data_IF_645923185180
#
_entry.id   IF_645923185180
#
_cell.length_a   1.000
_cell.length_b   1.000
_cell.length_c   1.000
_cell.angle_alpha   90.00
_cell.angle_beta   90.00
_cell.angle_gamma   90.00
#
_symmetry.space_group_name_H-M   'P 1'
#
loop_
_entity.id
_entity.type
_entity.pdbx_description
1 polymer ?
#
# COMPACT_ATOMS: atom_id res chain seq x y z
N UNK A 1 23.39 43.00 28.07
CA UNK A 1 24.06 44.38 28.14
C UNK A 1 25.46 44.20 26.84
N UNK A 2 24.95 44.44 25.44
CA UNK A 2 25.81 45.80 25.26
C UNK A 2 26.87 45.82 25.56
N UNK A 3 28.50 46.05 25.33
CA UNK A 3 28.69 46.64 23.64
C UNK A 3 30.42 46.48 23.57
N UNK A 4 30.67 46.36 22.23
CA UNK A 4 32.14 47.04 22.18
C UNK A 4 33.52 46.22 21.85
N UNK A 5 33.74 45.94 21.16
CA UNK A 5 34.98 46.15 20.10
C UNK A 5 35.39 47.41 20.07
N UNK A 6 36.66 47.85 19.70
CA UNK A 6 37.73 48.03 18.25
C UNK A 6 38.84 47.77 18.02
N UNK A 7 39.41 47.43 16.37
CA UNK A 7 38.91 48.09 15.15
C UNK A 7 39.88 47.92 14.05
N UNK A 8 39.76 48.91 12.84
CA UNK A 8 40.04 48.81 11.52
C UNK A 8 41.82 49.10 11.41
N UNK A 9 42.23 48.34 10.04
CA UNK A 9 42.69 49.24 9.11
C UNK A 9 42.87 47.87 7.95
N UNK A 10 41.99 48.35 6.55
CA UNK A 10 42.08 48.86 5.76
C UNK A 10 43.51 48.53 4.78
N UNK A 11 43.22 48.75 3.75
CA UNK A 11 42.75 47.98 2.56
C UNK A 11 43.54 48.80 0.90
N UNK A 12 43.36 47.95 0.48
CA UNK A 12 43.70 48.66 -1.44
C UNK A 12 42.69 47.01 -2.50
N UNK A 13 42.26 47.78 -3.21
CA UNK A 13 41.57 46.64 -4.39
C UNK A 13 42.52 47.26 -5.76
N UNK A 14 41.72 47.39 -6.71
CA UNK A 14 41.05 46.03 -7.35
C UNK A 14 41.38 46.22 -9.38
N UNK A 15 40.70 44.92 -9.76
CA UNK A 15 41.27 45.21 -11.08
C UNK A 15 40.07 44.95 -11.92
N UNK A 16 39.47 45.88 -12.56
CA UNK A 16 38.20 45.30 -13.72
C UNK A 16 38.75 45.13 -14.90
N UNK A 17 37.57 44.57 -15.69
CA UNK A 17 37.30 44.73 -17.19
C UNK A 17 35.98 44.41 -17.50
N UNK A 18 35.30 44.53 -17.89
CA UNK A 18 33.99 45.55 -18.75
C UNK A 18 33.72 44.41 -20.16
N UNK A 19 32.25 44.21 -19.90
CA UNK A 19 31.57 44.97 -20.69
C UNK A 19 31.12 43.78 -22.42
N UNK A 20 29.79 43.60 -22.46
CA UNK A 20 29.00 44.06 -23.64
C UNK A 20 27.72 43.78 -23.29
N UNK A 21 27.02 45.33 -23.86
CA UNK A 21 25.59 45.10 -23.00
C UNK A 21 24.95 45.16 -24.46
N UNK A 22 23.45 44.91 -24.98
CA UNK A 22 22.53 45.35 -26.10
C UNK A 22 21.38 45.06 -25.63
N UNK A 23 21.06 46.43 -25.53
CA UNK A 23 19.25 47.00 -25.22
C UNK A 23 19.08 46.99 -26.69
N UNK A 24 17.52 46.35 -27.22
CA UNK A 24 16.41 47.50 -27.90
C UNK A 24 15.32 47.33 -27.54
N UNK A 25 14.59 48.94 -27.83
CA UNK A 25 13.47 48.92 -27.14
C UNK A 25 12.57 48.88 -27.89
N UNK A 26 11.01 49.12 -27.39
CA UNK A 26 9.64 49.61 -28.05
C UNK A 26 9.29 49.43 -28.87
N UNK A 27 8.07 48.63 -29.31
CA UNK A 27 7.01 49.43 -29.74
C UNK A 27 5.25 48.71 -28.97
N UNK A 28 4.77 49.29 -28.20
CA UNK A 28 3.31 49.30 -27.93
C UNK A 28 2.57 49.59 -29.35
N UNK A 29 1.60 49.04 -29.16
CA UNK A 29 0.16 49.59 -30.38
C UNK A 29 -1.12 48.91 -29.87
N UNK A 30 -2.30 49.68 -29.15
CA UNK A 30 -2.88 49.28 -28.91
C UNK A 30 -4.39 49.11 -29.90
N UNK A 31 -5.15 48.23 -29.26
CA UNK A 31 -6.47 48.54 -30.12
C UNK A 31 -7.16 47.31 -31.39
N UNK A 32 -8.03 46.64 -30.40
CA UNK A 32 -8.60 45.40 -31.42
C UNK A 32 -9.72 44.59 -30.69
N UNK A 33 -10.72 44.91 -29.53
CA UNK A 33 -11.84 44.20 -29.48
C UNK A 33 -12.11 43.54 -30.78
N UNK A 34 -12.20 42.28 -30.63
CA UNK A 34 -12.98 40.91 -31.26
C UNK A 34 -13.17 39.79 -30.53
N UNK A 35 -14.60 40.03 -30.30
CA UNK A 35 -15.18 39.18 -29.55
C UNK A 35 -15.46 37.75 -30.90
N UNK A 36 -14.59 36.85 -29.96
CA UNK A 36 -14.52 35.41 -30.33
C UNK A 36 -14.68 34.37 -29.91
N UNK A 37 -15.18 32.99 -30.11
CA UNK A 37 -16.12 32.45 -28.97
C UNK A 37 -14.57 31.63 -28.25
N UNK A 38 -15.29 31.29 -26.46
CA UNK A 38 -14.18 30.43 -26.13
C UNK A 38 -13.78 29.08 -26.72
N UNK A 39 -12.66 28.80 -27.00
CA UNK A 39 -12.02 27.30 -27.69
C UNK A 39 -12.49 26.18 -25.96
N UNK A 40 -13.11 25.90 -25.86
CA UNK A 40 -13.69 24.70 -25.07
C UNK A 40 -12.68 24.02 -25.43
N UNK A 41 -11.68 23.70 -24.84
CA UNK A 41 -10.36 22.87 -24.57
C UNK A 41 -11.30 21.56 -23.72
N UNK A 42 -11.57 20.65 -24.95
CA UNK A 42 -12.77 19.31 -24.48
C UNK A 42 -11.09 18.34 -24.21
N UNK A 43 -11.16 18.54 -22.91
CA UNK A 43 -10.14 17.34 -22.44
C UNK A 43 -10.90 15.89 -22.91
N UNK A 44 -10.00 14.92 -23.69
CA UNK A 44 -11.08 13.98 -24.43
C UNK A 44 -10.74 13.08 -23.19
N UNK A 45 -12.06 12.17 -22.61
CA UNK A 45 -11.99 11.28 -21.58
C UNK A 45 -10.77 10.52 -21.58
N UNK A 46 -9.97 9.96 -20.58
CA UNK A 46 -9.53 8.58 -20.85
C UNK A 46 -10.48 7.46 -21.45
N UNK A 47 -9.84 6.47 -22.36
CA UNK A 47 -10.72 5.52 -22.54
C UNK A 47 -10.97 4.55 -21.29
N UNK A 48 -12.77 4.95 -21.71
CA UNK A 48 -13.17 3.75 -21.08
C UNK A 48 -12.88 2.27 -21.63
N UNK A 49 -12.16 1.50 -21.10
CA UNK A 49 -11.81 0.23 -21.55
C UNK A 49 -12.72 -0.36 -20.67
N UNK A 50 -13.77 -0.57 -21.55
CA UNK A 50 -15.18 -1.14 -21.44
C UNK A 50 -15.04 -2.70 -22.08
N UNK A 51 -14.35 -3.44 -20.98
CA UNK A 51 -14.46 -5.32 -21.71
C UNK A 51 -15.70 -5.61 -20.65
N UNK A 52 -16.51 -5.33 -21.58
CA UNK A 52 -18.32 -5.77 -21.31
C UNK A 52 -18.36 -7.02 -21.86
N UNK A 53 -17.30 -7.85 -21.62
CA UNK A 53 -17.78 -9.27 -21.55
C UNK A 53 -17.97 -9.51 -20.07
N UNK A 54 -19.86 -10.20 -20.18
CA UNK A 54 -19.78 -10.74 -18.63
C UNK A 54 -19.15 -11.45 -17.87
N UNK A 55 -18.40 -10.82 -16.73
CA UNK A 55 -17.70 -11.97 -15.75
C UNK A 55 -18.01 -12.93 -15.64
N UNK A 56 -17.06 -13.81 -15.40
CA UNK A 56 -17.38 -15.41 -15.40
C UNK A 56 -17.11 -15.64 -13.96
N UNK A 57 -16.63 -14.99 -13.29
CA UNK A 57 -16.84 -15.40 -11.64
C UNK A 57 -18.24 -15.92 -11.11
N UNK A 58 -17.74 -16.38 -10.44
CA UNK A 58 -19.10 -16.79 -9.35
C UNK A 58 -19.84 -15.77 -7.93
N UNK A 59 -20.58 -15.37 -7.80
CA UNK A 59 -20.74 -14.85 -6.74
C UNK A 59 -19.70 -14.67 -5.69
N UNK A 60 -19.40 -13.51 -4.99
CA UNK A 60 -18.18 -13.55 -3.99
C UNK A 60 -18.77 -14.52 -2.46
N UNK A 61 -18.10 -14.34 -1.71
CA UNK A 61 -18.55 -15.28 -0.55
C UNK A 61 -17.85 -14.53 0.58
N UNK A 62 -18.43 -15.05 1.83
CA UNK A 62 -17.93 -14.39 3.53
C UNK A 62 -16.48 -15.27 3.17
N UNK A 63 -15.56 -14.75 3.55
CA UNK A 63 -14.19 -15.73 4.28
C UNK A 63 -14.29 -16.19 5.29
N UNK A 64 -14.97 -16.17 6.59
CA UNK A 64 -15.68 -16.63 7.81
C UNK A 64 -14.61 -16.06 8.46
N UNK A 65 -13.95 -15.21 8.72
CA UNK A 65 -13.43 -14.19 9.46
C UNK A 65 -14.35 -13.26 9.87
N UNK A 66 -14.78 -13.49 11.21
CA UNK A 66 -15.74 -12.86 11.82
C UNK A 66 -14.92 -12.27 13.06
N UNK A 67 -15.53 -10.96 13.56
CA UNK A 67 -14.85 -10.00 14.36
C UNK A 67 -15.98 -9.94 15.58
N UNK A 68 -15.91 -10.11 16.69
CA UNK A 68 -16.48 -10.53 17.98
C UNK A 68 -17.72 -9.14 17.20
N UNK A 69 -18.47 -9.27 18.10
CA UNK A 69 -19.92 -8.20 18.13
C UNK A 69 -19.86 -7.08 18.71
N UNK A 70 -19.95 -5.92 18.04
CA UNK A 70 -19.94 -4.90 17.89
C UNK A 70 -18.77 -3.76 17.18
N UNK A 71 -18.30 -2.96 17.45
CA UNK A 71 -17.56 -2.12 16.07
C UNK A 71 -16.68 -2.19 15.75
N UNK A 72 -16.21 -3.47 15.29
CA UNK A 72 -14.57 -3.72 14.44
C UNK A 72 -15.08 -3.90 13.13
N UNK A 73 -13.93 -4.01 12.11
CA UNK A 73 -13.74 -4.23 11.22
C UNK A 73 -12.55 -5.18 10.85
N UNK A 74 -12.80 -5.30 9.25
CA UNK A 74 -11.26 -5.81 8.96
C UNK A 74 -10.99 -5.58 7.07
N UNK A 75 -10.02 -5.01 7.21
CA UNK A 75 -9.43 -5.22 5.72
C UNK A 75 -7.75 -5.02 5.39
N UNK A 76 -7.94 -4.93 4.09
CA UNK A 76 -6.12 -5.30 3.46
C UNK A 76 -5.94 -6.40 3.86
N UNK A 77 -6.31 -8.03 3.73
CA UNK A 77 -5.94 -8.94 4.08
C UNK A 77 -4.30 -9.61 3.11
N UNK A 78 -3.86 -10.22 3.37
CA UNK A 78 -2.66 -10.74 3.27
C UNK A 78 -2.70 -12.33 3.41
N UNK A 79 -2.90 -13.43 2.55
CA UNK A 79 -3.16 -14.64 3.00
C UNK A 79 -2.27 -15.71 2.80
N UNK A 80 -1.17 -16.24 3.42
CA UNK A 80 -0.33 -17.04 3.16
C UNK A 80 -1.12 -18.96 3.62
N UNK A 81 -1.15 -19.46 2.88
CA UNK A 81 -1.55 -20.98 2.24
C UNK A 81 -0.25 -21.82 2.39
N UNK A 82 -0.41 -22.56 3.34
CA UNK A 82 0.48 -24.28 3.36
C UNK A 82 -0.34 -25.18 3.96
N UNK A 83 -0.29 -25.63 2.84
CA UNK A 83 -0.97 -27.16 2.77
C UNK A 83 -2.34 -26.98 3.07
N UNK A 84 -2.64 -27.10 4.37
CA UNK A 84 -4.80 -27.44 4.81
C UNK A 84 -4.13 -26.24 6.20
N UNK A 85 -3.66 -25.19 5.98
CA UNK A 85 -3.54 -24.27 7.02
C UNK A 85 -3.43 -22.79 5.89
N UNK A 86 -4.28 -21.38 6.59
CA UNK A 86 -4.18 -20.29 6.11
C UNK A 86 -4.29 -19.11 7.24
N UNK A 87 -2.74 -18.46 6.95
CA UNK A 87 -2.47 -17.63 8.03
C UNK A 87 -3.62 -16.47 7.62
N UNK A 88 -4.32 -15.85 7.99
CA UNK A 88 -4.81 -14.24 7.35
C UNK A 88 -4.96 -13.23 8.16
N UNK A 89 -3.33 -12.27 7.92
CA UNK A 89 -2.96 -10.96 8.84
C UNK A 89 -3.68 -10.14 7.87
N UNK A 90 -4.62 -9.07 8.73
CA UNK A 90 -5.77 -7.96 7.99
C UNK A 90 -5.35 -6.86 9.02
N UNK A 91 -5.71 -5.42 8.35
CA UNK A 91 -5.99 -4.85 9.29
C UNK A 91 -7.29 -4.75 10.30
N UNK A 92 -7.31 -4.69 11.37
CA UNK A 92 -8.32 -4.12 12.33
C UNK A 92 -8.49 -3.57 13.73
N UNK A 93 -9.14 -3.22 14.10
CA UNK A 93 -9.30 -2.70 15.83
C UNK A 93 -9.05 -3.94 16.59
N UNK A 94 -8.42 -3.77 17.58
CA UNK A 94 -8.53 -4.55 19.04
C UNK A 94 -9.63 -3.87 20.15
N UNK A 95 -10.18 -2.66 20.11
CA UNK A 95 -10.83 -2.66 21.05
C UNK A 95 -12.63 -2.20 20.18
N UNK A 96 -13.35 -2.32 20.27
CA UNK A 96 -15.00 -1.78 19.69
C UNK A 96 -14.74 -0.46 19.80
N UNK A 97 -15.12 0.45 18.61
CA UNK A 97 -15.52 1.58 18.24
C UNK A 97 -14.16 2.59 18.39
N UNK A 98 -12.79 1.92 18.08
CA UNK A 98 -12.17 2.41 18.50
C UNK A 98 -11.46 2.20 17.09
N UNK A 99 -11.14 3.35 16.11
CA UNK A 99 -10.04 3.37 14.79
C UNK A 99 -8.81 3.40 14.77
N UNK A 100 -8.38 2.52 15.53
CA UNK A 100 -6.96 2.14 15.67
C UNK A 100 -6.43 0.90 15.02
N UNK A 101 -5.75 0.48 13.84
CA UNK A 101 -4.98 -0.53 13.38
C UNK A 101 -4.04 -0.94 14.37
N UNK A 102 -4.17 -2.10 14.06
CA UNK A 102 -3.55 -3.08 13.85
C UNK A 102 -3.68 -4.43 13.33
N UNK A 103 -2.19 -5.32 13.45
CA UNK A 103 -2.29 -6.39 12.23
C UNK A 103 -2.91 -7.46 13.12
N UNK A 104 -3.83 -7.86 12.66
CA UNK A 104 -4.81 -9.07 13.07
C UNK A 104 -4.47 -10.30 12.61
N UNK A 105 -4.64 -11.03 12.99
CA UNK A 105 -4.50 -12.86 12.82
C UNK A 105 -6.11 -13.32 13.02
N UNK A 106 -6.39 -14.08 11.86
CA UNK A 106 -7.21 -15.42 11.85
C UNK A 106 -6.55 -16.56 11.34
N UNK A 107 -6.39 -17.69 11.79
CA UNK A 107 -5.86 -19.15 11.27
C UNK A 107 -7.34 -19.93 10.54
N UNK A 108 -6.72 -19.98 9.22
CA UNK A 108 -7.82 -21.04 9.00
C UNK A 108 -7.18 -22.67 8.96
N UNK A 109 -8.29 -23.53 8.80
CA UNK A 109 -8.00 -25.06 8.51
C UNK A 109 -9.10 -25.48 7.53
N UNK A 110 -7.93 -26.18 6.57
CA UNK A 110 -9.11 -26.60 5.54
C UNK A 110 -9.41 -27.93 6.15
N UNK A 111 -11.20 -28.12 5.68
CA UNK A 111 -11.96 -29.48 5.76
C UNK A 111 -12.70 -30.01 4.56
N UNK A 112 -11.56 -30.43 3.78
CA UNK A 112 -12.28 -30.43 2.43
C UNK A 112 -12.07 -29.83 1.81
N UNK A 113 -13.06 -29.46 0.95
CA UNK A 113 -13.34 -27.37 0.06
C UNK A 113 -13.47 -26.50 0.85
N UNK A 114 -13.81 -26.50 1.98
CA UNK A 114 -14.23 -25.15 3.12
C UNK A 114 -12.65 -25.23 3.88
N UNK A 115 -12.86 -23.89 4.34
CA UNK A 115 -11.80 -23.64 5.39
C UNK A 115 -13.38 -23.14 6.73
N UNK A 116 -12.32 -23.24 7.45
CA UNK A 116 -13.12 -23.16 8.94
C UNK A 116 -12.04 -22.14 9.72
N UNK A 117 -12.11 -20.78 10.18
CA UNK A 117 -10.85 -19.41 10.69
C UNK A 117 -11.99 -19.58 12.39
N UNK A 118 -10.39 -19.66 12.84
CA UNK A 118 -10.12 -18.67 14.30
C UNK A 118 -10.69 -17.76 14.40
N UNK A 119 -11.37 -17.57 16.01
CA UNK A 119 -11.85 -16.11 16.19
C UNK A 119 -10.62 -15.02 15.96
N UNK A 120 -10.41 -14.12 15.38
CA UNK A 120 -9.57 -12.93 15.54
C UNK A 120 -9.01 -12.58 16.95
N UNK A 121 -7.61 -12.61 16.53
CA UNK A 121 -6.36 -12.01 17.85
C UNK A 121 -5.40 -11.08 17.20
N UNK A 122 -4.89 -10.09 18.06
CA UNK A 122 -4.00 -9.09 17.39
C UNK A 122 -2.32 -10.23 17.27
N UNK A 123 -1.80 -9.85 16.17
CA UNK A 123 -0.89 -10.41 15.96
C UNK A 123 0.37 -9.51 16.25
N UNK A 124 -0.17 -8.09 16.16
CA UNK A 124 1.30 -7.35 16.82
C UNK A 124 0.42 -6.10 16.27
N UNK A 125 0.72 -4.93 17.13
CA UNK A 125 0.35 -3.14 16.70
C UNK A 125 1.23 -1.93 17.61
N UNK A 126 0.09 -0.87 17.53
CA UNK A 126 0.80 0.11 18.26
C UNK A 126 1.76 0.10 19.31
N UNK A 127 0.86 -0.70 20.42
CA UNK A 127 1.60 -0.72 21.59
C UNK A 127 3.43 -1.85 21.59
N UNK A 128 3.37 -2.51 20.76
CA UNK A 128 4.32 -3.09 20.54
C UNK A 128 5.81 -1.98 19.83
N UNK A 129 5.25 -0.88 19.08
CA UNK A 129 5.64 0.04 17.80
C UNK A 129 6.79 1.25 18.58
N UNK A 130 7.61 1.29 18.10
CA UNK A 130 8.65 2.31 18.29
C UNK A 130 8.02 3.79 17.63
N UNK A 131 8.35 5.04 17.82
CA UNK A 131 7.63 6.13 18.16
C UNK A 131 6.73 6.88 16.34
N UNK A 132 7.86 6.05 15.64
CA UNK A 132 7.27 5.98 14.26
C UNK A 132 5.93 5.18 14.03
N UNK A 133 5.86 4.51 14.59
CA UNK A 133 4.60 3.65 14.33
C UNK A 133 4.14 3.23 15.66
N UNK A 134 3.46 3.58 16.57
CA UNK A 134 2.86 3.80 17.83
C UNK A 134 1.16 4.09 17.50
N UNK A 135 0.84 4.26 16.66
CA UNK A 135 -0.26 4.85 16.48
C UNK A 135 -1.36 3.99 15.68
N UNK A 136 -0.80 3.02 14.23
CA UNK A 136 -1.53 3.15 13.44
C UNK A 136 -0.43 1.69 12.75
N UNK A 137 -0.57 0.38 12.91
CA UNK A 137 -0.06 -0.50 11.76
C UNK A 137 -0.99 -1.77 11.37
N UNK A 138 -0.51 -1.44 9.71
CA UNK A 138 -1.64 -1.60 9.10
C UNK A 138 -1.31 -2.32 7.53
N UNK A 139 -1.64 -2.73 6.45
CA UNK A 139 -1.44 -2.94 5.40
C UNK A 139 -0.62 -4.34 5.39
N UNK A 140 -0.33 -5.68 6.29
CA UNK A 140 0.40 -6.30 5.84
C UNK A 140 0.74 -7.19 4.66
N UNK A 141 2.13 -7.39 4.74
CA UNK A 141 2.54 -8.17 3.67
C UNK A 141 3.19 -9.37 4.36
N UNK A 142 3.28 -10.71 4.11
CA UNK A 142 4.08 -11.24 5.14
C UNK A 142 4.76 -12.21 3.61
N UNK A 143 5.60 -12.54 4.25
CA UNK A 143 7.39 -13.63 3.42
C UNK A 143 7.76 -14.27 4.24
N UNK A 144 8.02 -15.61 4.19
CA UNK A 144 9.07 -16.64 4.37
C UNK A 144 11.01 -16.33 3.84
N UNK A 145 11.17 -16.34 4.73
CA UNK A 145 13.00 -15.69 4.39
C UNK A 145 14.30 -16.43 5.07
N UNK A 146 15.19 -15.45 5.11
CA UNK A 146 16.59 -15.74 6.32
C UNK A 146 16.53 -14.36 6.55
N UNK A 147 16.11 -13.80 7.87
CA UNK A 147 16.42 -12.45 8.12
C UNK A 147 16.86 -12.02 9.36
N UNK A 148 18.67 -12.27 9.22
CA UNK A 148 19.65 -12.42 10.55
C UNK A 148 19.20 -10.58 11.31
N UNK A 149 18.71 -10.90 12.19
CA UNK A 149 18.63 -9.59 13.34
C UNK A 149 19.12 -10.19 14.67
N UNK A 150 20.10 -9.05 15.35
CA UNK A 150 20.19 -9.01 16.82
C UNK A 150 20.98 -10.91 17.04
N UNK A 151 21.59 -11.40 16.17
CA UNK A 151 22.37 -12.69 16.22
C UNK A 151 21.22 -13.99 15.93
N UNK A 152 19.78 -13.43 15.91
CA UNK A 152 19.02 -14.64 15.54
C UNK A 152 18.63 -14.83 13.91
N UNK A 153 18.20 -15.92 13.40
CA UNK A 153 18.05 -16.10 11.76
C UNK A 153 16.29 -16.23 11.99
N UNK A 154 15.55 -15.10 11.76
CA UNK A 154 14.05 -15.22 11.59
C UNK A 154 13.20 -15.90 10.22
N UNK A 155 12.74 -16.99 10.22
CA UNK A 155 12.38 -17.08 8.94
C UNK A 155 11.25 -16.40 8.53
N UNK A 156 10.09 -15.61 8.93
CA UNK A 156 9.45 -14.62 8.91
C UNK A 156 9.41 -13.42 8.60
N UNK A 157 9.01 -12.92 7.67
CA UNK A 157 9.01 -11.14 7.88
C UNK A 157 7.42 -10.59 7.46
N UNK A 158 7.07 -9.92 8.19
CA UNK A 158 5.61 -8.83 8.07
C UNK A 158 6.30 -7.61 7.33
N UNK A 159 5.89 -7.43 6.26
CA UNK A 159 6.00 -5.73 6.04
C UNK A 159 4.66 -4.96 5.99
N UNK A 160 4.69 -3.82 6.60
CA UNK A 160 3.53 -3.55 7.28
C UNK A 160 3.87 -1.49 6.87
N UNK A 161 2.31 -0.81 6.72
CA UNK A 161 2.43 0.95 6.63
C UNK A 161 2.61 0.75 7.99
N UNK A 162 2.90 1.60 8.83
CA UNK A 162 3.08 2.52 9.70
C UNK A 162 2.50 3.68 9.70
N UNK A 163 1.60 4.48 10.84
CA UNK A 163 1.76 5.72 11.16
C UNK A 163 2.36 5.70 12.77
N UNK A 164 2.82 6.85 13.37
CA UNK A 164 3.54 7.74 14.52
C UNK A 164 2.60 8.79 14.80
N UNK A 165 2.40 8.75 16.37
CA UNK A 165 2.17 10.59 17.18
C UNK A 165 2.54 10.54 18.10
N UNK A 166 3.46 11.44 18.21
CA UNK A 166 3.69 12.77 19.64
C UNK A 166 3.00 12.11 20.95
N UNK A 167 1.58 12.20 20.18
CA UNK A 167 0.83 12.21 21.71
C UNK A 167 -0.15 10.68 21.58
N UNK A 168 -1.12 10.33 22.68
CA UNK A 168 -2.07 9.45 22.50
C UNK A 168 -3.26 10.41 22.03
N UNK A 169 -3.31 11.36 21.76
CA UNK A 169 -4.77 12.02 21.22
C UNK A 169 -5.43 11.77 20.40
N UNK A 170 -6.86 11.89 20.12
CA UNK A 170 -7.31 11.20 18.86
C UNK A 170 -8.24 12.21 18.49
N UNK A 171 -7.91 12.56 17.02
CA UNK A 171 -7.20 12.06 15.98
C UNK A 171 -5.42 12.61 16.58
N UNK A 172 -4.58 12.10 16.23
CA UNK A 172 -3.37 12.81 16.16
C UNK A 172 -3.25 14.12 15.75
N UNK A 173 -2.90 14.72 15.88
CA UNK A 173 -2.93 16.26 15.63
C UNK A 173 -1.70 16.45 14.55
N UNK A 174 -1.78 16.67 13.28
CA UNK A 174 -0.94 17.32 12.19
C UNK A 174 0.92 17.38 12.16
N UNK A 175 0.99 18.43 13.09
CA UNK A 175 2.65 18.61 13.40
C UNK A 175 2.76 18.10 14.77
N UNK A 176 2.26 16.74 15.05
CA UNK A 176 2.67 15.23 15.76
C UNK A 176 3.12 14.23 15.09
N UNK A 177 2.51 13.79 13.52
CA UNK A 177 2.29 13.13 13.63
C UNK A 177 3.69 12.59 12.68
N UNK A 178 4.15 11.52 12.67
CA UNK A 178 4.75 10.97 11.48
C UNK A 178 3.89 10.07 10.77
N UNK A 179 3.97 10.76 9.43
CA UNK A 179 3.26 10.03 8.39
C UNK A 179 3.47 8.60 7.85
N UNK A 180 2.41 8.12 7.30
CA UNK A 180 3.09 6.80 6.99
C UNK A 180 4.15 6.42 6.19
N UNK A 181 4.45 5.66 6.78
CA UNK A 181 6.05 4.51 6.54
C UNK A 181 5.49 3.28 6.31
N UNK A 182 6.82 2.78 5.79
CA UNK A 182 7.06 1.06 5.80
C UNK A 182 7.93 0.23 6.70
N UNK A 183 7.51 -0.29 7.13
CA UNK A 183 7.87 -1.35 8.50
C UNK A 183 8.01 -2.35 8.07
N UNK A 184 8.83 -3.07 8.69
CA UNK A 184 9.21 -4.87 8.76
C UNK A 184 9.02 -5.17 10.56
N UNK A 185 8.51 -6.11 10.72
CA UNK A 185 8.51 -7.43 12.00
C UNK A 185 9.17 -8.37 11.60
N UNK A 186 9.67 -9.35 12.39
CA UNK A 186 10.04 -10.56 12.37
C UNK A 186 9.62 -11.65 13.26
N UNK A 187 9.26 -12.94 13.23
CA UNK A 187 9.07 -14.15 13.68
C UNK A 187 9.56 -15.41 13.54
N UNK A 188 9.48 -16.04 14.19
CA UNK A 188 10.17 -17.51 14.32
C UNK A 188 8.59 -18.18 13.75
N UNK A 189 7.60 -17.66 13.64
CA UNK A 189 6.17 -18.56 13.24
C UNK A 189 5.00 -17.19 13.07
N UNK A 190 4.19 -17.91 12.32
CA UNK A 190 2.97 -17.29 11.39
C UNK A 190 2.12 -17.08 12.85
N UNK A 191 1.88 -17.95 13.46
CA UNK A 191 1.27 -18.26 14.73
C UNK A 191 1.97 -17.65 16.04
N UNK A 192 2.99 -16.95 16.00
CA UNK A 192 3.29 -16.25 16.99
C UNK A 192 2.14 -15.00 18.18
N UNK A 193 2.41 -15.26 19.23
CA UNK A 193 1.76 -14.24 20.44
C UNK A 193 2.39 -13.27 19.89
N UNK A 194 1.71 -11.93 20.27
CA UNK A 194 1.76 -10.61 20.01
C UNK A 194 3.52 -9.98 20.30
N UNK A 195 3.82 -10.74 21.42
CA UNK A 195 5.41 -10.43 21.73
C UNK A 195 6.64 -11.23 20.70
N UNK A 196 5.37 -12.23 20.18
CA UNK A 196 6.58 -13.09 18.94
C UNK A 196 7.48 -12.39 17.79
N UNK A 197 6.44 -11.53 17.57
CA UNK A 197 6.79 -10.69 16.70
C UNK A 197 7.47 -9.22 17.18
N UNK A 198 8.74 -9.25 15.81
CA UNK A 198 9.90 -8.19 16.92
C UNK A 198 9.69 -6.64 15.39
N UNK A 199 9.25 -6.18 16.12
CA UNK A 199 9.42 -4.67 15.17
C UNK A 199 11.19 -4.15 15.10
N UNK A 200 10.76 -4.13 13.95
CA UNK A 200 12.24 -3.34 13.60
C UNK A 200 12.60 -1.84 14.00
N UNK A 201 13.19 -1.22 14.65
CA UNK A 201 13.16 -0.18 15.08
C UNK A 201 13.22 1.33 14.32
N UNK A 202 13.71 1.02 13.22
CA UNK A 202 13.34 1.99 12.40
C UNK A 202 12.73 1.66 10.96
N UNK A 203 11.93 2.64 10.53
CA UNK A 203 11.15 2.36 9.21
C UNK A 203 12.16 1.62 8.02
N UNK A 204 11.79 0.89 7.62
CA UNK A 204 12.11 -0.03 6.18
C UNK A 204 12.72 1.26 5.50
N UNK A 205 11.40 1.80 4.57
CA UNK A 205 11.17 2.59 3.81
C UNK A 205 10.48 4.24 4.51
N UNK A 206 11.31 4.70 4.56
CA UNK A 206 10.85 6.09 5.33
C UNK A 206 10.03 7.36 4.60
N UNK A 207 9.11 7.77 5.14
CA UNK A 207 9.09 8.71 4.31
C UNK A 207 10.04 10.15 3.70
N UNK A 208 11.03 10.31 4.33
CA UNK A 208 12.15 10.86 4.42
C UNK A 208 13.18 10.55 3.27
N UNK A 209 13.33 9.12 2.89
CA UNK A 209 13.81 8.53 2.07
C UNK A 209 12.84 8.94 0.34
N UNK A 210 11.67 8.90 0.62
CA UNK A 210 10.44 8.63 -0.78
C UNK A 210 10.43 10.76 -0.64
N UNK A 211 10.37 11.31 0.29
CA UNK A 211 9.92 12.56 -0.26
C UNK A 211 10.87 13.61 0.95
N UNK A 212 12.55 13.26 0.31
CA UNK A 212 13.27 14.06 1.05
C UNK A 212 12.90 15.14 2.29
N UNK A 213 12.00 14.78 2.90
CA UNK A 213 11.80 14.89 4.79
C UNK A 213 9.98 15.74 4.78
N UNK A 214 9.75 15.68 3.80
CA UNK A 214 8.31 16.11 3.76
C UNK A 214 7.06 15.32 3.14
N UNK A 215 6.59 14.70 3.83
CA UNK A 215 5.22 14.05 3.02
C UNK A 215 4.62 15.38 2.86
N UNK A 216 3.69 16.12 1.92
CA UNK A 216 3.09 16.79 1.60
C UNK A 216 1.76 16.63 2.12
N UNK A 217 1.30 17.75 2.35
CA UNK A 217 -0.25 17.87 3.41
C UNK A 217 -1.25 17.40 3.14
N UNK A 218 -1.89 15.61 3.71
CA UNK A 218 -2.83 15.16 2.49
C UNK A 218 -2.60 14.08 1.90
N UNK A 219 -1.23 13.81 1.48
CA UNK A 219 -0.69 12.49 0.83
C UNK A 219 -0.85 11.43 1.55
N UNK A 220 -0.83 10.56 1.00
CA UNK A 220 -0.76 9.18 1.92
C UNK A 220 0.89 8.58 1.78
N UNK A 221 1.92 9.26 1.63
CA UNK A 221 3.12 9.06 1.75
C UNK A 221 3.47 7.86 1.05
N UNK A 222 3.76 6.78 1.88
CA UNK A 222 4.56 5.49 2.16
C UNK A 222 4.13 4.67 2.84
N UNK A 223 3.77 3.78 1.60
CA UNK A 223 2.78 2.42 2.72
C UNK A 223 2.36 0.87 1.51
N UNK A 224 1.27 0.51 2.23
CA UNK A 224 0.44 -0.33 1.31
C UNK A 224 1.60 -1.93 0.87
N UNK A 225 2.53 -2.22 1.48
CA UNK A 225 3.36 -3.23 0.87
C UNK A 225 2.84 -4.36 0.33
N UNK A 226 3.42 -5.03 -0.80
CA UNK A 226 3.31 -6.19 -1.45
C UNK A 226 4.24 -7.06 -1.92
N UNK A 227 5.20 -8.17 -1.97
CA UNK A 227 6.37 -8.56 -1.61
C UNK A 227 6.71 -10.25 -2.18
N UNK A 228 7.18 -10.40 -2.99
CA UNK A 228 8.26 -11.51 -3.40
C UNK A 228 9.17 -11.78 -3.58
N UNK A 229 9.68 -13.19 -2.96
CA UNK A 229 11.09 -13.81 -2.87
C UNK A 229 11.92 -13.72 -4.23
N UNK A 230 13.24 -12.90 -4.15
CA UNK A 230 13.91 -12.99 -5.35
C UNK A 230 14.78 -14.32 -5.21
N UNK A 231 14.99 -14.94 -4.17
CA UNK A 231 16.16 -15.86 -4.10
C UNK A 231 15.55 -16.78 -2.58
N UNK A 232 14.07 -16.80 -2.02
CA UNK A 232 13.44 -17.80 -1.54
C UNK A 232 14.43 -17.41 0.43
N UNK A 233 15.10 -16.29 0.03
CA UNK A 233 16.17 -16.15 1.20
C UNK A 233 15.99 -14.44 1.86
N UNK A 234 17.03 -14.20 1.32
CA UNK A 234 17.22 -12.07 2.20
C UNK A 234 16.71 -11.16 1.29
N UNK A 235 16.88 -11.95 -0.14
CA UNK A 235 16.53 -10.95 -1.41
C UNK A 235 15.25 -11.13 -2.13
N UNK A 236 14.21 -9.95 -1.77
CA UNK A 236 12.83 -9.14 -1.94
C UNK A 236 12.61 -8.28 -3.11
N UNK A 237 11.76 -8.46 -3.93
CA UNK A 237 11.39 -7.77 -5.02
C UNK A 237 9.91 -7.19 -3.86
N UNK A 238 10.34 -5.58 -3.25
CA UNK A 238 9.23 -5.45 -2.20
C UNK A 238 7.95 -4.35 -3.16
N UNK A 239 7.16 -3.94 -3.48
CA UNK A 239 6.39 -3.09 -4.19
C UNK A 239 5.73 -2.52 -2.66
N UNK A 240 5.07 -1.38 -3.25
CA UNK A 240 4.60 -0.39 -2.58
C UNK A 240 4.12 0.91 -3.06
N UNK A 241 2.87 2.20 -2.35
CA UNK A 241 2.75 3.27 -2.56
C UNK A 241 3.84 3.77 -2.02
N UNK A 242 4.66 4.45 -3.11
CA UNK A 242 5.56 5.60 -2.72
C UNK A 242 5.07 6.85 -3.26
N UNK A 243 6.45 7.89 -3.66
CA UNK A 243 6.59 9.15 -3.95
C UNK A 243 6.40 8.85 -5.86
N UNK A 244 5.53 9.79 -6.45
CA UNK A 244 4.95 8.96 -8.07
C UNK A 244 4.43 7.74 -7.96
N UNK A 245 3.38 7.01 -6.77
CA UNK A 245 2.65 5.86 -7.52
C UNK A 245 3.02 4.66 -6.44
N UNK A 246 2.61 3.58 -7.23
CA UNK A 246 2.82 2.36 -6.76
C UNK A 246 4.01 2.11 -7.55
N UNK A 247 5.27 1.86 -6.87
CA UNK A 247 6.65 1.20 -7.19
C UNK A 247 7.37 -0.17 -6.65
N UNK A 248 8.33 -0.60 -7.46
CA UNK A 248 9.07 -1.74 -6.45
C UNK A 248 10.43 -1.17 -6.36
N UNK A 249 11.40 -1.96 -5.51
CA UNK A 249 12.31 -2.20 -5.14
C UNK A 249 12.89 -3.41 -4.84
N UNK A 250 14.01 -3.75 -5.21
CA UNK A 250 14.80 -4.97 -4.85
C UNK A 250 15.66 -4.43 -3.47
N UNK A 251 15.35 -5.27 -2.47
CA UNK A 251 15.97 -5.41 -0.93
C UNK A 251 16.63 -6.53 -0.98
N UNK A 252 17.88 -6.45 0.05
CA UNK A 252 18.69 -7.37 0.54
C UNK A 252 18.22 -7.36 1.66
N UNK A 253 17.27 -8.29 2.69
CA UNK A 253 17.02 -8.35 4.23
C UNK A 253 17.98 -8.93 4.77
N UNK A 254 19.05 -10.32 4.30
CA UNK A 254 19.78 -10.84 4.64
C UNK A 254 20.60 -10.69 6.27
N UNK A 255 20.71 -9.72 5.94
CA UNK A 255 21.56 -8.66 7.48
C UNK A 255 20.55 -7.61 7.54
N UNK A 256 19.88 -7.42 8.96
CA UNK A 256 19.30 -6.66 9.54
C UNK A 256 20.14 -5.64 9.96
N UNK A 257 21.12 -5.83 10.57
CA UNK A 257 22.07 -4.77 10.92
C UNK A 257 22.45 -3.99 10.00
N UNK A 258 22.38 -4.28 8.24
CA UNK A 258 22.57 -3.62 7.63
C UNK A 258 22.01 -3.62 6.00
N UNK A 259 20.79 -3.82 6.45
CA UNK A 259 19.51 -3.83 5.05
C UNK A 259 20.30 -3.28 4.02
N UNK A 260 20.12 -3.68 2.35
CA UNK A 260 20.27 -3.07 1.51
C UNK A 260 19.21 -2.87 0.84
N UNK A 261 19.03 -1.80 0.57
CA UNK A 261 17.43 -0.79 -0.07
C UNK A 261 18.06 -0.17 -1.50
N UNK A 262 17.84 -1.11 -3.03
CA UNK A 262 17.69 -0.23 -3.70
C UNK A 262 16.84 0.44 -4.24
N UNK A 263 16.93 1.26 -5.52
CA UNK A 263 16.54 2.32 -6.15
C UNK A 263 14.71 2.09 -5.90
N UNK A 264 14.20 2.76 -6.19
CA UNK A 264 12.41 3.00 -6.47
C UNK A 264 12.62 2.95 -7.90
N UNK A 265 12.02 1.79 -8.22
CA UNK A 265 11.52 1.50 -10.39
C UNK A 265 10.05 1.95 -10.11
N UNK A 266 9.20 2.81 -11.04
CA UNK A 266 8.09 2.38 -11.29
C UNK A 266 7.77 1.22 -12.15
N UNK A 267 6.44 0.81 -11.77
CA UNK A 267 5.92 -0.14 -12.70
C UNK A 267 5.66 0.48 -13.82
N UNK A 268 5.59 -1.06 -14.98
CA UNK A 268 5.15 -0.47 -16.39
C UNK A 268 3.66 -0.04 -16.45
N UNK A 269 3.81 1.10 -16.23
CA UNK A 269 2.02 1.87 -16.64
C UNK A 269 1.24 1.88 -17.39
N UNK A 270 1.58 0.97 -18.48
CA UNK A 270 0.64 0.38 -20.14
C UNK A 270 -0.39 -0.82 -19.10
N UNK A 271 -1.68 -0.43 -19.61
CA UNK A 271 -2.73 -1.26 -18.95
C UNK A 271 -3.24 -0.97 -17.32
N UNK A 272 -2.12 -0.05 -16.57
CA UNK A 272 -3.00 0.12 -15.29
C UNK A 272 -3.57 1.62 -14.98
N UNK A 273 -4.41 1.71 -14.13
CA UNK A 273 -4.36 3.16 -13.92
C UNK A 273 -3.21 4.13 -13.43
N UNK A 274 -3.31 5.49 -13.56
CA UNK A 274 -2.43 6.28 -13.22
C UNK A 274 -2.13 6.09 -11.44
N UNK A 275 -3.49 5.41 -10.96
CA UNK A 275 -2.95 5.23 -9.30
C UNK A 275 -3.49 4.10 -8.83
N UNK A 276 -2.36 3.13 -8.18
CA UNK A 276 -3.02 1.93 -7.47
C UNK A 276 -3.24 2.15 -5.89
N UNK A 277 -4.39 1.89 -5.51
CA UNK A 277 -4.95 1.95 -3.91
C UNK A 277 -4.98 0.54 -3.56
N UNK A 278 -3.73 0.15 -2.42
CA UNK A 278 -3.49 -0.99 -1.55
C UNK A 278 -3.34 -2.26 -2.35
N UNK A 279 -2.56 -2.26 -3.50
CA UNK A 279 -2.20 -3.39 -4.04
C UNK A 279 -1.97 -4.29 -3.72
N UNK A 280 -2.36 -5.85 -3.96
CA UNK A 280 -1.35 -7.39 -3.68
C UNK A 280 -0.55 -7.78 -5.09
N UNK A 281 -0.06 -8.59 -4.77
CA UNK A 281 1.36 -8.70 -5.70
C UNK A 281 1.53 -10.25 -5.53
N UNK A 282 1.19 -11.33 -6.62
CA UNK A 282 2.03 -12.49 -6.77
C UNK A 282 2.39 -12.72 -7.65
N UNK A 283 3.78 -13.92 -7.43
CA UNK A 283 4.34 -14.17 -8.84
C UNK A 283 4.19 -15.78 -9.41
N UNK A 284 3.89 -15.87 -10.31
CA UNK A 284 3.42 -17.23 -10.63
C UNK A 284 4.68 -18.10 -11.80
N UNK A 285 5.85 -18.69 -10.89
CA UNK A 285 7.01 -18.90 -11.40
C UNK A 285 6.84 -20.33 -12.56
N UNK A 286 5.61 -20.88 -12.33
CA UNK A 286 5.42 -21.94 -14.02
C UNK A 286 5.09 -21.31 -15.46
N UNK A 287 4.91 -19.85 -15.26
CA UNK A 287 4.33 -18.67 -16.07
C UNK A 287 5.12 -17.77 -16.18
N UNK A 288 6.19 -17.30 -15.57
CA UNK A 288 6.90 -16.19 -15.42
C UNK A 288 5.67 -15.06 -15.79
N UNK A 289 5.26 -15.22 -14.89
CA UNK A 289 3.98 -14.26 -14.63
C UNK A 289 3.99 -13.68 -13.48
N UNK A 290 3.74 -11.72 -13.26
CA UNK A 290 2.97 -11.22 -12.14
C UNK A 290 1.28 -11.00 -12.22
N UNK A 291 0.56 -11.34 -10.98
CA UNK A 291 -0.56 -10.52 -10.72
C UNK A 291 -0.38 -9.53 -9.96
N UNK A 292 -1.23 -8.69 -10.28
CA UNK A 292 -1.77 -7.46 -9.57
C UNK A 292 -3.20 -7.36 -9.12
N UNK A 293 -3.33 -7.73 -7.73
CA UNK A 293 -4.89 -7.01 -7.59
C UNK A 293 -4.76 -5.15 -7.27
N UNK A 294 -5.86 -4.94 -7.50
CA UNK A 294 -6.01 -3.13 -6.71
C UNK A 294 -6.99 -2.53 -6.88
N UNK A 295 -7.47 -1.23 -6.26
CA UNK A 295 -8.74 -1.01 -6.39
C UNK A 295 -8.81 -0.09 -7.17
N UNK A 296 -10.40 -0.07 -7.78
CA UNK A 296 -10.63 0.30 -9.01
C UNK A 296 -12.71 0.64 -9.25
N UNK A 297 -12.74 1.64 -9.95
CA UNK A 297 -14.31 2.05 -10.52
C UNK A 297 -14.36 3.07 -9.75
N UNK A 298 -15.70 3.53 -9.25
CA UNK A 298 -16.04 4.59 -8.51
C UNK A 298 -15.49 5.34 -7.56
N UNK A 299 -14.44 6.32 -7.20
CA UNK A 299 -14.45 6.34 -5.81
C UNK A 299 -15.45 6.74 -5.30
N UNK A 300 -15.37 6.84 -4.01
CA UNK A 300 -16.65 7.03 -2.72
C UNK A 300 -16.31 8.38 -2.64
N UNK A 301 -17.04 9.73 -3.18
CA UNK A 301 -17.03 11.24 -2.77
C UNK A 301 -17.76 11.24 -1.66
N UNK A 302 -18.43 10.73 -1.04
CA UNK A 302 -19.46 10.90 -0.16
C UNK A 302 -18.38 11.38 1.16
N UNK A 303 -18.63 12.66 1.84
CA UNK A 303 -17.37 13.66 2.70
C UNK A 303 -17.44 12.67 3.99
N UNK A 304 -18.43 12.03 4.59
CA UNK A 304 -18.50 10.79 5.46
C UNK A 304 -18.95 9.24 5.35
N UNK A 305 -18.63 9.18 4.02
CA UNK A 305 -18.15 7.68 3.59
C UNK A 305 -16.60 7.12 3.76
N UNK A 306 -16.50 5.77 3.64
CA UNK A 306 -15.31 5.50 3.49
C UNK A 306 -14.48 5.87 2.18
N UNK A 307 -13.32 6.33 2.34
CA UNK A 307 -12.55 6.67 0.86
C UNK A 307 -11.74 5.42 0.43
N UNK A 308 -12.53 4.66 -0.31
CA UNK A 308 -12.85 3.36 -1.14
C UNK A 308 -13.13 3.38 -2.49
N UNK A 309 -13.32 2.38 -3.13
CA UNK A 309 -14.05 2.06 -4.47
C UNK A 309 -15.07 1.33 -4.83
N UNK A 310 -15.97 0.90 -5.41
CA UNK A 310 -16.92 0.14 -5.98
C UNK A 310 -16.13 -1.14 -6.63
N UNK A 311 -15.07 -1.41 -7.38
CA UNK A 311 -14.62 -2.30 -7.43
C UNK A 311 -13.01 -2.88 -7.34
N UNK A 312 -12.74 -4.47 -7.64
CA UNK A 312 -11.85 -4.64 -7.33
C UNK A 312 -10.88 -5.16 -8.92
N UNK A 313 -10.21 -4.55 -9.48
CA UNK A 313 -9.31 -5.18 -10.85
C UNK A 313 -8.55 -6.17 -10.34
N UNK A 314 -8.37 -7.70 -11.17
CA UNK A 314 -7.19 -8.43 -11.51
C UNK A 314 -6.54 -8.52 -12.83
N UNK A 315 -5.08 -7.77 -12.70
CA UNK A 315 -4.14 -7.88 -13.69
C UNK A 315 -2.77 -8.38 -13.71
N UNK A 316 -2.42 -9.15 -14.92
CA UNK A 316 -1.48 -9.61 -15.11
C UNK A 316 -0.03 -9.02 -16.00
N UNK A 317 1.47 -9.62 -15.90
CA UNK A 317 1.61 -9.24 -16.93
C UNK A 317 3.52 -9.90 -16.70
N UNK A 318 4.03 -10.18 -17.87
CA UNK A 318 5.34 -11.30 -17.98
C UNK A 318 6.15 -10.69 -16.53
N UNK A 319 7.01 -11.75 -16.33
CA UNK A 319 7.45 -11.65 -15.37
C UNK A 319 8.82 -10.78 -15.63
N UNK A 320 9.67 -10.91 -16.85
CA UNK A 320 10.45 -10.30 -17.36
C UNK A 320 10.24 -8.69 -17.76
N UNK A 321 9.21 -8.48 -17.91
CA UNK A 321 8.34 -6.84 -18.28
C UNK A 321 8.54 -5.79 -16.67
N UNK A 322 8.35 -6.22 -15.63
CA UNK A 322 8.76 -6.35 -14.34
C UNK A 322 10.16 -5.67 -14.06
N UNK A 323 10.87 -6.42 -14.53
CA UNK A 323 12.52 -6.29 -14.31
C UNK A 323 12.97 -5.34 -15.23
N UNK A 324 12.39 -5.49 -16.67
CA UNK A 324 12.79 -4.51 -17.49
C UNK A 324 11.85 -3.21 -17.72
N UNK A 325 10.97 -2.80 -17.17
CA UNK A 325 10.31 -1.38 -17.03
C UNK A 325 9.42 -1.62 -17.65
N UNK A 326 9.45 -2.37 -18.84
CA UNK A 326 8.78 -2.62 -19.90
C UNK A 326 7.48 -3.27 -20.13
N UNK A 327 6.36 -3.51 -21.12
CA UNK A 327 5.06 -4.05 -21.25
C UNK A 327 3.84 -3.50 -21.14
N UNK A 328 2.61 -4.62 -21.17
CA UNK A 328 1.30 -3.86 -20.95
C UNK A 328 0.80 -4.94 -19.70
N UNK A 329 0.03 -4.30 -19.12
CA UNK A 329 -1.03 -5.17 -17.92
C UNK A 329 -1.62 -5.58 -18.92
N UNK A 330 -2.17 -6.33 -18.78
CA UNK A 330 -3.51 -7.11 -19.27
C UNK A 330 -4.65 -7.16 -18.06
N UNK A 331 -5.55 -6.56 -17.66
CA UNK A 331 -7.02 -7.47 -17.15
C UNK A 331 -7.34 -8.00 -17.59
N UNK A 332 -7.17 -9.53 -16.22
CA UNK A 332 -7.79 -10.42 -16.12
C UNK A 332 -9.18 -10.59 -15.95
N UNK A 333 -9.55 -9.55 -14.48
CA UNK A 333 -10.96 -9.79 -13.80
C UNK A 333 -11.43 -8.87 -13.27
N UNK A 334 -12.50 -8.53 -13.20
CA UNK A 334 -12.84 -7.51 -12.24
C UNK A 334 -14.12 -7.49 -11.84
N UNK A 335 -14.08 -7.68 -9.92
CA UNK A 335 -14.88 -7.69 -9.23
C UNK A 335 -15.57 -6.53 -8.76
N UNK A 336 -16.81 -6.24 -8.97
CA UNK A 336 -17.93 -5.52 -8.79
C UNK A 336 -19.05 -5.20 -7.77
N UNK A 337 -20.26 -4.61 -7.71
CA UNK A 337 -21.29 -4.63 -6.35
C UNK A 337 -21.96 -6.02 -7.39
N UNK A 338 -22.04 -6.23 -8.21
CA UNK A 338 -22.93 -7.48 -9.12
C UNK A 338 -22.39 -8.61 -8.34
N UNK A 339 -21.01 -9.02 -7.83
CA UNK A 339 -20.53 -10.11 -7.36
C UNK A 339 -21.19 -10.29 -5.70
N UNK A 340 -20.20 -9.23 -5.45
CA UNK A 340 -20.29 -9.20 -3.67
C UNK A 340 -21.96 -9.10 -3.20
N UNK A 341 -22.86 -8.40 -3.97
CA UNK A 341 -24.27 -7.84 -3.81
C UNK A 341 -23.99 -6.89 -3.01
N UNK A 342 -22.29 -6.01 -2.66
CA UNK A 342 -22.07 -4.91 -1.80
C UNK A 342 -21.91 -3.70 -2.63
N UNK A 343 -21.69 -2.51 -2.00
CA UNK A 343 -21.49 -1.33 -2.97
C UNK A 343 -20.12 -1.25 -2.85
N UNK A 344 -19.36 -1.36 -2.43
CA UNK A 344 -17.51 -0.87 -2.26
C UNK A 344 -17.14 -2.68 -2.42
N UNK A 345 -15.90 -2.65 -3.01
CA UNK A 345 -14.84 -4.09 -3.47
C UNK A 345 -13.69 -3.55 -3.08
N UNK A 346 -12.68 -3.65 -1.76
CA UNK A 346 -11.63 -2.43 -1.85
C UNK A 346 -10.37 -3.40 -1.41
N UNK A 347 -9.03 -2.85 -0.92
CA UNK A 347 -8.20 -3.22 -0.35
C UNK A 347 -7.66 -4.96 -0.51
N UNK A 348 -7.75 -4.97 -1.45
CA UNK A 348 -7.69 -6.43 -1.47
C UNK A 348 -6.03 -7.50 -1.26
N UNK A 349 -6.55 -8.75 -1.28
CA UNK A 349 -5.48 -9.58 -1.33
C UNK A 349 -5.17 -10.88 -1.88
N UNK A 350 -4.00 -11.05 -2.67
CA UNK A 350 -3.95 -12.31 -3.51
C UNK A 350 -3.78 -13.86 -2.77
N UNK A 351 -4.31 -14.60 -2.37
CA UNK A 351 -3.81 -15.57 -1.46
C UNK A 351 -2.71 -16.39 -2.53
N UNK A 352 -1.67 -16.61 -1.33
CA UNK A 352 0.07 -16.65 -1.74
C UNK A 352 0.39 -18.05 -1.13
N UNK A 353 1.33 -18.48 -1.75
CA UNK A 353 2.23 -19.14 -0.89
C UNK A 353 3.63 -18.41 0.10
N UNK A 354 4.55 -19.35 0.93
CA UNK A 354 5.17 -18.89 1.64
C UNK A 354 6.27 -17.40 1.15
N UNK A 355 6.47 -17.51 0.09
CA UNK A 355 7.53 -16.93 -0.63
C UNK A 355 6.80 -15.76 -1.86
N UNK A 356 5.56 -15.35 -1.39
CA UNK A 356 4.45 -14.17 -1.99
C UNK A 356 4.67 -14.96 -3.56
N UNK A 357 4.77 -16.51 -3.60
CA UNK A 357 4.06 -17.05 -5.13
C UNK A 357 3.06 -17.35 -5.23
N UNK A 358 2.17 -18.06 -5.78
CA UNK A 358 1.05 -18.84 -6.77
C UNK A 358 1.64 -20.12 -7.46
N UNK A 359 1.68 -21.35 -6.23
CA UNK A 359 1.62 -22.40 -7.67
C UNK A 359 0.14 -22.86 -8.24
N UNK A 360 -0.99 -22.11 -7.74
CA UNK A 360 -1.98 -22.71 -8.31
C UNK A 360 -2.86 -22.42 -9.82
N UNK A 361 -3.56 -23.13 -10.13
CA UNK A 361 -3.68 -22.85 -11.48
C UNK A 361 -5.08 -22.47 -11.01
N UNK A 362 -5.83 -21.67 -9.74
CA UNK A 362 -6.45 -20.81 -9.52
C UNK A 362 -5.94 -19.36 -8.55
N UNK A 363 -6.29 -18.40 -9.04
CA UNK A 363 -6.08 -17.15 -8.36
C UNK A 363 -7.27 -17.00 -7.31
N UNK A 364 -7.32 -17.07 -5.94
CA UNK A 364 -8.27 -16.60 -5.23
C UNK A 364 -7.66 -15.09 -4.46
N UNK A 365 -8.84 -13.95 -4.52
CA UNK A 365 -8.48 -13.13 -4.37
C UNK A 365 -9.86 -12.79 -3.28
N UNK A 366 -9.30 -11.82 -2.17
CA UNK A 366 -10.14 -11.89 -0.72
C UNK A 366 -9.82 -9.98 -1.05
N UNK A 367 -11.31 -9.98 -0.74
CA UNK A 367 -11.37 -8.57 -0.74
C UNK A 367 -12.36 -8.04 0.23
N UNK A 368 -11.66 -6.34 0.33
CA UNK A 368 -12.74 -6.16 1.69
C UNK A 368 -13.88 -5.56 0.66
N UNK A 369 -15.65 -6.15 1.29
CA UNK A 369 -16.68 -5.43 0.80
C UNK A 369 -16.95 -4.37 2.19
N UNK A 370 -18.06 -3.43 1.31
CA UNK A 370 -18.64 -2.61 2.71
C UNK A 370 -19.39 -1.72 2.08
N UNK A 371 -20.90 -1.83 2.54
CA UNK A 371 -22.24 -1.32 2.09
C UNK A 371 -22.22 0.09 2.88
N UNK A 372 -21.15 1.29 2.90
CA UNK A 372 -21.20 2.29 3.59
C UNK A 372 -21.87 2.13 5.18
N UNK A 373 -22.19 3.55 5.06
CA UNK A 373 -23.11 4.04 6.48
C UNK A 373 -23.78 3.02 7.05
N UNK A 374 -23.88 3.05 8.87
CA UNK A 374 -24.55 2.70 9.69
C UNK A 374 -25.70 3.59 10.20
N UNK A 375 -26.84 3.07 10.39
CA UNK A 375 -28.27 4.38 11.07
C UNK A 375 -27.72 4.97 11.86
N UNK A 376 -26.70 5.31 12.54
CA UNK A 376 -26.61 5.77 13.97
C UNK A 376 -25.40 6.76 13.83
N UNK A 377 -24.76 7.22 12.36
CA UNK A 377 -23.30 8.18 12.51
C UNK A 377 -22.73 7.73 12.40
N UNK A 378 -21.01 8.02 12.19
CA UNK A 378 -19.47 7.15 12.26
C UNK A 378 -19.27 7.38 10.89
N UNK A 379 -17.36 6.95 10.93
CA UNK A 379 -17.24 6.41 9.57
C UNK A 379 -17.29 5.05 9.40
N UNK A 380 -17.20 4.89 8.14
CA UNK A 380 -18.21 3.93 7.60
C UNK A 380 -17.49 2.52 7.66
N UNK A 381 -16.17 2.29 7.97
CA UNK A 381 -15.03 1.37 8.16
C UNK A 381 -15.78 0.13 9.32
N UNK A 382 -16.78 0.29 9.96
CA UNK A 382 -17.34 -0.74 10.64
C UNK A 382 -18.10 -1.75 10.12
N UNK A 383 -18.55 -1.40 8.85
CA UNK A 383 -18.97 -2.40 7.52
C UNK A 383 -18.34 -3.42 6.92
N UNK A 384 -16.93 -3.17 7.12
CA UNK A 384 -15.82 -3.63 6.23
C UNK A 384 -15.32 -5.01 6.87
N UNK A 385 -15.98 -6.31 5.74
CA UNK A 385 -16.01 -7.40 6.24
C UNK A 385 -14.87 -7.82 5.12
N UNK A 386 -14.17 -9.25 5.37
CA UNK A 386 -13.55 -9.89 3.98
C UNK A 386 -14.26 -10.76 3.35
N UNK A 387 -14.05 -11.02 2.26
CA UNK A 387 -14.59 -12.15 1.71
C UNK A 387 -13.72 -12.38 0.56
N UNK A 388 -14.50 -13.26 -0.37
CA UNK A 388 -13.28 -14.12 -1.25
C UNK A 388 -14.21 -14.34 -2.83
N UNK A 389 -13.31 -14.10 -3.88
CA UNK A 389 -13.25 -14.88 -5.32
C UNK A 389 -12.78 -15.60 -5.66
N UNK A 390 -12.86 -17.06 -6.36
CA UNK A 390 -11.64 -17.41 -6.62
C UNK A 390 -11.73 -17.81 -8.60
N UNK A 391 -11.02 -17.44 -9.24
CA UNK A 391 -10.71 -17.13 -10.60
C UNK A 391 -9.68 -18.30 -11.08
N UNK A 392 -10.34 -18.86 -12.32
CA UNK A 392 -9.75 -20.26 -12.48
C UNK A 392 -8.44 -19.40 -13.72
N UNK A 393 -7.11 -19.38 -13.77
CA UNK A 393 -6.24 -19.03 -14.14
C UNK A 393 -6.03 -19.54 -15.38
N UNK A 394 -6.20 -18.94 -16.55
CA UNK A 394 -5.98 -20.02 -17.90
C UNK A 394 -4.69 -20.25 -18.26
#
# INVERSE_FOLDING_TARGET
>A
MDVRTPGKRRGAGPIRVIRAAGAAALLALLAGCGTGPAATETTAAAPDVSTTAASSLPASKPLGVNPPQGNFYSYAPTIVEQGNTRHVFYCGNRESGRVYDHVMLSVGKRNGNTWSYSAPRVAFGPAQGPAWANYHMCDPQVLRGQFRWNGHVYPWAIFFTAYGCKTQAAPCPPEQESPNQLGVAFSDSLDAAPSGWKVYPTPLISYDREFGGRCPTGHYCVGQPAATSVDGAGRILLFYQGNGGFVRREVNLADMANPVIGPAVPLPAAGLPDWLHNASVVYRPDRDRFYISYDAGVWNRNPNGPPVQTDTVVASIEGSAIWSGSGTWRVEERITPAHSGHAFNHNSGLVQGPYGTTPSSTLEIVHTVADGWTSSGGWGVWTYRLWFNTYPMP
#
